data_IF_661819398037
#
_entry.id   IF_661819398037
#
_cell.length_a   1.000
_cell.length_b   1.000
_cell.length_c   1.000
_cell.angle_alpha   90.00
_cell.angle_beta   90.00
_cell.angle_gamma   90.00
#
_symmetry.space_group_name_H-M   'P 1'
#
loop_
_entity.id
_entity.type
_entity.pdbx_description
1 polymer ?
#
# COMPACT_ATOMS: atom_id res chain seq x y z
N UNK A 1 5.54 -11.74 4.55
CA UNK A 1 5.33 -12.45 3.40
C UNK A 1 5.18 -12.57 2.21
N UNK A 2 5.53 -13.06 1.40
CA UNK A 2 5.74 -13.21 0.02
C UNK A 2 4.65 -14.22 -0.13
N UNK A 3 2.90 -13.64 -1.27
CA UNK A 3 1.58 -14.45 -1.66
C UNK A 3 2.15 -14.09 -3.16
N UNK A 4 1.38 -15.20 -3.96
CA UNK A 4 1.35 -15.50 -4.94
C UNK A 4 0.16 -14.71 -5.03
N UNK A 5 -0.09 -13.86 -6.55
CA UNK A 5 -0.88 -12.80 -6.96
C UNK A 5 -1.86 -13.18 -7.85
N UNK A 6 -3.21 -13.63 -7.79
CA UNK A 6 -3.82 -13.71 -9.34
C UNK A 6 -3.63 -12.76 -9.94
N UNK A 7 -2.97 -13.03 -11.27
CA UNK A 7 -2.85 -11.96 -11.96
C UNK A 7 -4.33 -11.46 -12.76
N UNK A 8 -5.06 -12.35 -13.19
CA UNK A 8 -6.49 -12.06 -14.02
C UNK A 8 -7.50 -11.32 -12.58
N UNK A 9 -7.22 -11.33 -11.79
CA UNK A 9 -8.17 -10.53 -10.62
C UNK A 9 -7.58 -9.45 -10.48
N UNK A 10 -6.37 -9.45 -10.11
CA UNK A 10 -5.53 -7.91 -10.19
C UNK A 10 -6.07 -6.99 -11.36
N UNK A 11 -6.03 -7.59 -12.78
CA UNK A 11 -6.34 -6.91 -13.90
C UNK A 11 -7.78 -6.18 -13.58
N UNK A 12 -8.74 -6.52 -12.42
CA UNK A 12 -10.12 -6.03 -12.25
C UNK A 12 -10.09 -4.71 -11.22
N UNK A 13 -9.08 -4.79 -10.43
CA UNK A 13 -8.53 -3.98 -9.48
C UNK A 13 -8.99 -2.60 -10.18
N UNK A 14 -9.86 -1.77 -9.52
CA UNK A 14 -10.11 -0.68 -9.86
C UNK A 14 -9.71 0.40 -8.96
N UNK A 15 -8.45 1.09 -9.54
CA UNK A 15 -7.82 1.91 -8.27
C UNK A 15 -8.78 3.14 -8.51
N UNK A 16 -9.26 3.69 -8.89
CA UNK A 16 -10.48 5.32 -9.01
C UNK A 16 -11.38 4.33 -7.51
N UNK A 17 -11.58 3.10 -7.23
CA UNK A 17 -11.99 3.45 -6.10
C UNK A 17 -11.23 3.15 -4.85
N UNK A 18 -10.40 2.86 -5.19
CA UNK A 18 -9.46 3.21 -4.15
C UNK A 18 -9.12 4.64 -3.02
N UNK A 19 -8.36 4.93 -1.77
CA UNK A 19 -8.19 6.39 -1.51
C UNK A 19 -6.88 6.72 -1.67
N UNK A 20 -6.21 8.15 -1.53
CA UNK A 20 -5.47 8.75 -1.32
C UNK A 20 -4.88 8.54 -0.53
N UNK A 21 -3.56 8.36 0.50
CA UNK A 21 -3.24 8.14 1.73
C UNK A 21 -4.00 9.33 2.71
N UNK A 22 -3.83 10.52 2.05
CA UNK A 22 -4.77 11.60 3.03
C UNK A 22 -6.02 11.48 3.18
N UNK A 23 -6.98 10.81 2.32
CA UNK A 23 -8.41 10.34 2.10
C UNK A 23 -8.34 8.52 3.41
N UNK A 24 -7.34 8.02 3.63
CA UNK A 24 -7.06 7.14 4.10
C UNK A 24 -6.97 7.25 5.44
N UNK A 25 -6.16 8.02 5.93
CA UNK A 25 -6.25 8.54 6.97
C UNK A 25 -7.73 9.72 7.69
N UNK A 26 -8.07 10.28 6.75
CA UNK A 26 -9.61 10.86 7.62
C UNK A 26 -10.75 9.73 7.78
N UNK A 27 -10.46 8.13 7.27
CA UNK A 27 -10.86 7.00 7.79
C UNK A 27 -10.88 6.50 9.60
N UNK A 28 -10.28 6.60 9.96
CA UNK A 28 -9.56 6.64 11.22
C UNK A 28 -10.18 8.09 12.19
N UNK A 29 -10.53 7.67 13.61
CA UNK A 29 -10.37 8.28 14.78
C UNK A 29 -8.93 9.83 14.58
N UNK A 30 -9.50 10.39 15.43
CA UNK A 30 -7.91 11.44 15.42
C UNK A 30 -6.65 10.51 16.47
N UNK A 31 -7.28 9.91 16.99
CA UNK A 31 -6.10 9.03 17.70
C UNK A 31 -5.07 8.45 16.65
N UNK A 32 -6.03 7.54 15.81
CA UNK A 32 -5.53 6.20 15.27
C UNK A 32 -4.53 7.23 14.11
N UNK A 33 -5.00 8.83 13.16
CA UNK A 33 -4.46 9.58 12.41
C UNK A 33 -3.20 10.03 12.61
N UNK A 34 -3.44 10.31 14.00
CA UNK A 34 -2.40 10.77 14.88
C UNK A 34 -1.17 9.87 14.88
N UNK A 35 -1.55 8.66 15.27
CA UNK A 35 -0.20 7.64 15.79
C UNK A 35 0.16 7.16 14.14
N UNK A 36 -0.71 7.18 13.10
CA UNK A 36 -0.27 7.38 11.92
C UNK A 36 0.89 8.23 11.06
N UNK A 37 0.51 9.13 11.66
CA UNK A 37 1.15 10.42 10.63
C UNK A 37 2.44 10.29 11.97
N UNK A 38 2.41 9.61 13.36
CA UNK A 38 3.42 10.25 13.85
C UNK A 38 4.54 9.02 13.37
N UNK A 39 4.14 7.79 13.15
CA UNK A 39 5.07 6.61 12.57
C UNK A 39 5.42 6.98 11.42
N UNK A 40 4.76 7.93 9.95
CA UNK A 40 5.06 8.09 9.29
C UNK A 40 6.86 8.87 9.54
N UNK A 41 6.28 10.01 10.38
CA UNK A 41 7.41 10.71 10.73
C UNK A 41 8.70 10.24 11.31
N UNK A 42 8.72 8.97 11.61
CA UNK A 42 9.86 8.23 12.20
C UNK A 42 10.09 7.41 11.00
N UNK A 43 9.43 7.41 9.98
CA UNK A 43 10.35 6.29 8.89
C UNK A 43 11.20 6.70 8.47
N UNK A 44 12.21 5.85 8.72
CA UNK A 44 13.94 6.52 7.88
C UNK A 44 14.01 4.60 7.19
N UNK A 45 14.44 4.89 6.25
CA UNK A 45 15.08 4.38 5.06
C UNK A 45 16.95 4.26 4.92
N UNK A 46 17.60 3.31 5.14
CA UNK A 46 18.79 3.03 4.55
C UNK A 46 19.33 4.07 3.91
N UNK A 47 20.46 4.45 3.28
CA UNK A 47 20.97 5.91 2.61
C UNK A 47 21.00 4.30 0.64
N UNK A 48 21.59 3.05 0.99
CA UNK A 48 21.38 2.28 0.26
C UNK A 48 19.68 2.12 -0.77
N UNK A 49 18.71 1.95 0.35
CA UNK A 49 17.30 1.33 -0.04
C UNK A 49 16.79 2.89 -0.64
N UNK A 50 17.46 4.06 0.05
CA UNK A 50 17.02 5.58 -0.45
C UNK A 50 16.94 5.63 -1.61
N UNK A 51 18.33 5.63 -2.07
CA UNK A 51 18.77 5.87 -3.61
C UNK A 51 17.96 4.64 -4.51
N UNK A 52 17.70 3.52 -3.81
CA UNK A 52 16.98 2.60 -5.05
C UNK A 52 15.63 2.99 -4.91
N UNK A 53 15.16 3.67 -4.42
CA UNK A 53 13.61 4.08 -4.23
C UNK A 53 13.42 4.96 -5.53
N UNK A 54 14.52 6.01 -5.08
CA UNK A 54 15.28 7.48 -6.02
C UNK A 54 15.09 6.99 -7.24
N UNK A 55 15.40 6.02 -7.82
CA UNK A 55 16.22 5.88 -8.83
C UNK A 55 15.01 5.19 -9.52
N UNK A 56 13.89 4.94 -9.46
CA UNK A 56 12.56 4.00 -10.02
C UNK A 56 11.77 5.02 -11.06
N UNK A 57 12.08 4.85 -11.90
CA UNK A 57 11.48 5.30 -13.40
C UNK A 57 10.53 5.49 -14.19
N UNK A 58 9.81 3.88 -14.21
CA UNK A 58 9.01 3.42 -14.47
C UNK A 58 8.06 3.70 -13.41
N UNK A 59 6.63 3.83 -13.68
CA UNK A 59 5.55 3.67 -13.29
C UNK A 59 4.93 2.82 -12.56
N UNK A 60 5.33 2.66 -11.18
CA UNK A 60 5.19 2.02 -10.02
C UNK A 60 3.64 2.66 -8.94
N UNK A 61 2.63 1.58 -9.19
CA UNK A 61 1.74 1.89 -8.66
C UNK A 61 1.53 1.01 -7.65
N UNK A 62 1.48 1.32 -6.23
CA UNK A 62 1.31 0.41 -5.09
C UNK A 62 -0.17 0.20 -4.31
N UNK A 63 -0.86 -0.84 -4.64
CA UNK A 63 -1.89 -1.03 -4.15
C UNK A 63 -1.62 -1.38 -2.67
N UNK A 64 -2.53 -1.32 -1.68
CA UNK A 64 -2.24 -1.36 -0.06
C UNK A 64 -3.97 -1.51 0.58
N UNK A 65 -3.52 -2.54 0.79
CA UNK A 65 -5.37 -2.93 1.85
C UNK A 65 -4.97 -2.44 3.07
N UNK A 66 -5.48 -1.85 3.69
CA UNK A 66 -4.73 -1.56 4.83
C UNK A 66 -6.07 -0.34 5.34
N UNK A 67 -6.04 -0.40 6.82
CA UNK A 67 -7.01 0.01 7.82
C UNK A 67 -6.61 0.80 8.87
N UNK A 68 -6.77 2.16 9.10
CA UNK A 68 -5.98 3.39 10.21
C UNK A 68 -5.94 2.71 11.46
N UNK A 69 -6.61 2.05 12.03
CA UNK A 69 -7.03 0.97 13.33
C UNK A 69 -5.91 -0.11 13.59
N UNK A 70 -5.73 -0.42 12.51
CA UNK A 70 -5.03 -1.68 12.38
C UNK A 70 -3.52 -1.45 12.70
N UNK A 71 -2.63 -2.11 13.90
CA UNK A 71 -1.42 -1.80 14.51
C UNK A 71 -0.43 -2.04 13.55
N UNK A 72 -0.75 -3.38 12.82
CA UNK A 72 0.37 -3.46 11.77
C UNK A 72 -0.14 -2.46 10.50
N UNK A 73 -0.63 -2.18 10.11
CA UNK A 73 -1.28 -0.97 9.02
C UNK A 73 -0.64 0.28 9.24
N UNK A 74 -0.37 0.89 10.88
CA UNK A 74 0.39 1.61 11.40
C UNK A 74 2.01 1.61 11.17
N UNK A 75 2.66 0.64 11.51
CA UNK A 75 4.30 -0.08 10.96
C UNK A 75 4.28 -0.11 10.06
N UNK A 76 2.89 -0.38 9.01
CA UNK A 76 3.97 -1.26 7.66
C UNK A 76 3.63 0.30 6.56
N UNK A 77 2.27 1.08 6.58
CA UNK A 77 2.05 2.59 5.95
C UNK A 77 2.81 3.05 5.59
N UNK A 78 3.70 3.47 6.58
CA UNK A 78 4.82 4.49 6.31
C UNK A 78 5.18 4.48 5.65
N UNK A 79 6.09 2.93 5.33
CA UNK A 79 7.11 2.52 4.15
C UNK A 79 6.36 2.81 2.86
N UNK A 80 5.08 2.49 2.55
CA UNK A 80 5.06 3.03 1.00
C UNK A 80 4.65 3.89 1.17
N UNK A 81 4.36 5.13 1.86
CA UNK A 81 3.70 6.65 1.94
C UNK A 81 5.58 7.18 1.59
N UNK A 82 6.39 6.80 2.33
CA UNK A 82 7.57 7.24 1.93
C UNK A 82 7.93 7.01 0.72
N UNK A 83 7.73 5.88 0.09
CA UNK A 83 8.48 5.79 -1.25
C UNK A 83 7.74 6.70 -2.11
N UNK A 84 6.84 7.07 -1.94
CA UNK A 84 6.09 8.11 -2.76
C UNK A 84 6.21 9.12 -2.67
N UNK A 85 7.14 9.65 -1.23
CA UNK A 85 7.20 10.97 -1.64
C UNK A 85 9.09 11.15 -2.00
N UNK A 86 9.72 9.66 -2.43
CA UNK A 86 11.14 10.11 -2.55
C UNK A 86 10.96 9.47 -4.03
N UNK A 87 9.91 8.86 -4.74
CA UNK A 87 9.80 8.92 -6.15
C UNK A 87 8.38 9.23 -6.77
N UNK A 88 8.65 10.53 -7.69
CA UNK A 88 7.13 10.65 -8.46
C UNK A 88 6.66 9.66 -9.42
N UNK A 89 7.47 8.43 -10.11
CA UNK A 89 6.82 7.31 -10.12
C UNK A 89 6.17 6.59 -9.76
N UNK A 90 6.13 6.81 -8.44
CA UNK A 90 5.46 5.58 -7.50
C UNK A 90 4.14 6.44 -6.55
N UNK A 91 3.17 5.96 -7.19
CA UNK A 91 2.06 6.02 -6.68
C UNK A 91 1.41 5.20 -5.85
N UNK A 92 0.39 5.59 -4.82
CA UNK A 92 -0.15 5.00 -3.82
C UNK A 92 -1.41 5.42 -3.90
N UNK A 93 -2.49 3.46 -3.81
CA UNK A 93 -4.09 4.01 -3.63
C UNK A 93 -4.13 2.99 -2.42
N UNK A 94 -5.22 3.30 -1.58
CA UNK A 94 -5.49 2.67 -0.39
C UNK A 94 -6.63 2.05 -0.41
N UNK A 95 -7.00 0.70 -0.54
CA UNK A 95 -8.02 0.38 -0.35
C UNK A 95 -8.34 -0.52 1.01
N UNK A 96 -9.29 -0.11 1.75
CA UNK A 96 -9.73 -0.26 3.07
C UNK A 96 -10.15 -1.80 3.06
N UNK A 97 -9.90 -3.01 3.98
CA UNK A 97 -10.35 -4.01 4.17
C UNK A 97 -11.83 -4.49 4.15
N UNK A 98 -12.55 -3.48 4.65
CA UNK A 98 -14.43 -3.71 4.58
C UNK A 98 -14.43 -3.12 3.42
N UNK A 99 -15.27 -4.12 2.97
CA UNK A 99 -16.13 -4.30 1.53
C UNK A 99 -14.95 -4.80 0.45
N UNK A 100 -14.07 -4.78 0.94
CA UNK A 100 -12.63 -5.44 -0.05
C UNK A 100 -12.61 -6.86 0.47
N UNK A 101 -12.70 -7.39 1.16
CA UNK A 101 -12.04 -9.17 1.71
C UNK A 101 -12.42 -10.05 0.48
N UNK A 102 -13.57 -9.86 -0.36
CA UNK A 102 -13.34 -10.94 -0.88
C UNK A 102 -12.29 -10.78 -2.17
N UNK A 103 -12.50 -9.66 -2.45
CA UNK A 103 -11.74 -8.72 -3.77
C UNK A 103 -9.92 -9.54 -2.96
N UNK A 104 -9.82 -9.30 -1.52
CA UNK A 104 -8.49 -9.27 -0.96
C UNK A 104 -8.22 -10.74 -1.08
N UNK A 105 -9.10 -11.51 -0.54
CA UNK A 105 -8.78 -13.39 -0.70
C UNK A 105 -8.80 -13.73 -1.86
N UNK A 106 -9.64 -13.03 -3.13
CA UNK A 106 -8.96 -13.65 -4.35
C UNK A 106 -7.70 -13.35 -5.31
N UNK A 107 -7.09 -12.02 -4.33
CA UNK A 107 -6.11 -11.42 -5.05
C UNK A 107 -4.71 -12.80 -4.31
N UNK A 108 -4.98 -12.58 -3.18
CA UNK A 108 -3.55 -12.89 -2.05
C UNK A 108 -3.97 -14.82 -1.83
N UNK A 109 -4.94 -15.23 -1.53
CA UNK A 109 -5.75 -16.47 -1.09
C UNK A 109 -6.17 -15.94 0.32
N UNK A 110 -5.86 -14.79 1.11
CA UNK A 110 -6.45 -14.48 2.29
C UNK A 110 -6.69 -12.84 2.46
N UNK A 111 -7.66 -12.64 3.24
CA UNK A 111 -7.92 -11.45 3.64
C UNK A 111 -7.33 -10.97 4.65
N UNK A 112 -6.01 -10.35 4.31
CA UNK A 112 -5.10 -10.26 5.87
C UNK A 112 -5.03 -8.43 5.19
N UNK A 113 -4.67 -8.17 6.53
CA UNK A 113 -4.36 -6.66 6.35
C UNK A 113 -3.14 -6.17 7.13
N UNK A 114 -1.95 -5.37 6.76
CA UNK A 114 -2.20 -4.86 5.43
C UNK A 114 -1.25 -5.82 4.40
N UNK A 115 -1.68 -5.95 3.41
CA UNK A 115 -1.20 -6.11 2.17
C UNK A 115 -0.94 -5.05 1.11
N UNK A 116 0.23 -5.20 0.62
CA UNK A 116 0.72 -4.44 -0.38
C UNK A 116 0.86 -5.09 -2.06
N UNK A 117 0.81 -4.17 -3.00
CA UNK A 117 1.13 -5.01 -3.98
C UNK A 117 1.75 -4.05 -4.43
N UNK A 118 2.92 -4.70 -5.77
CA UNK A 118 3.54 -3.28 -6.79
C UNK A 118 2.92 -3.34 -7.83
N UNK A 119 2.21 -2.81 -8.73
CA UNK A 119 1.83 -2.99 -10.05
C UNK A 119 2.17 -2.09 -10.82
N UNK A 120 2.97 -2.10 -12.22
CA UNK A 120 3.00 -1.95 -13.42
C UNK A 120 2.04 -1.35 -14.23
N UNK A 121 2.67 -0.10 -14.99
CA UNK A 121 2.01 0.39 -15.67
C UNK A 121 0.12 0.19 -15.86
N UNK A 122 0.25 -1.42 -16.62
CA UNK A 122 -0.71 -1.86 -17.02
C UNK A 122 -1.46 -2.91 -15.73
N UNK A 123 -1.24 -2.47 -14.72
CA UNK A 123 -1.53 -3.15 -13.37
C UNK A 123 -1.12 -4.97 -13.32
N UNK A 124 0.27 -5.03 -13.97
CA UNK A 124 0.61 -6.39 -14.12
C UNK A 124 1.48 -6.26 -12.67
N UNK A 125 1.44 -6.85 -11.79
CA UNK A 125 2.34 -7.50 -10.41
C UNK A 125 3.91 -7.52 -10.47
N UNK A 126 4.51 -6.88 -9.99
CA UNK A 126 6.00 -6.95 -9.83
C UNK A 126 6.22 -7.15 -8.83
N UNK A 127 5.45 -7.65 -7.65
CA UNK A 127 6.04 -7.97 -6.27
C UNK A 127 4.58 -8.28 -5.58
N UNK A 128 4.22 -8.25 -4.28
CA UNK A 128 3.31 -8.57 -3.22
C UNK A 128 4.20 -8.72 -1.72
N UNK A 129 3.21 -8.12 -0.45
CA UNK A 129 3.74 -8.37 0.40
C UNK A 129 2.34 -8.57 1.06
N UNK A 130 2.49 -9.72 1.89
CA UNK A 130 1.15 -9.83 2.75
C UNK A 130 1.33 -10.17 4.53
N UNK A 131 0.88 -9.75 5.16
CA UNK A 131 1.19 -9.72 6.56
C UNK A 131 0.66 -10.90 6.98
#
# INVERSE_FOLDING_TARGET
>A
MKAEVDVEVLRMLDFSKGYSFEEYLEKGYAEERDRQVRACSRTRFSQSFEGLVRSVKRTLRLAAFAEVYCPDSVVFMPFARRMTELSKAIGLTVFPRTSNEKLLEELTGVARVPTLLFCGKEGIPSGSYVE
#
